data_IF_170407626927
#
_entry.id   IF_170407626927
#
_cell.length_a   1.000
_cell.length_b   1.000
_cell.length_c   1.000
_cell.angle_alpha   90.00
_cell.angle_beta   90.00
_cell.angle_gamma   90.00
#
_symmetry.space_group_name_H-M   'P 1'
#
loop_
_entity.id
_entity.type
_entity.pdbx_description
1 polymer ?
#
# COMPACT_ATOMS: atom_id res chain seq x y z
N UNK A 1 -6.89 24.60 1.39
CA UNK A 1 -7.78 23.92 1.06
C UNK A 1 -8.17 23.33 0.06
N UNK A 2 -7.92 23.83 -1.41
CA UNK A 2 -8.34 23.02 -2.65
C UNK A 2 -7.40 21.41 -2.66
N UNK A 3 -5.94 21.75 -2.34
CA UNK A 3 -5.02 20.18 -2.69
C UNK A 3 -5.78 19.30 -1.84
N UNK A 4 -6.59 19.63 -0.08
CA UNK A 4 -6.90 18.57 0.52
C UNK A 4 -8.40 18.10 0.16
N UNK A 5 -9.09 18.89 -0.23
CA UNK A 5 -10.12 18.38 -1.36
C UNK A 5 -10.00 17.75 -2.22
N UNK A 6 -9.23 17.65 -3.11
CA UNK A 6 -8.77 16.93 -4.35
C UNK A 6 -8.09 15.61 -4.14
N UNK A 7 -7.36 15.56 -2.84
CA UNK A 7 -6.90 14.09 -2.41
C UNK A 7 -7.63 13.87 -1.85
N UNK A 8 -8.75 14.32 -1.07
CA UNK A 8 -10.17 13.52 -0.23
C UNK A 8 -10.70 12.67 -1.14
N UNK A 9 -11.73 13.82 -2.30
CA UNK A 9 -12.03 13.17 -3.34
C UNK A 9 -11.40 11.98 -4.20
N UNK A 10 -10.02 12.37 -4.76
CA UNK A 10 -8.95 11.04 -5.20
C UNK A 10 -9.26 9.82 -4.49
N UNK A 11 -9.24 10.00 -2.63
CA UNK A 11 -9.26 8.87 -2.13
C UNK A 11 -10.89 7.86 -2.23
N UNK A 12 -11.66 9.01 -1.92
CA UNK A 12 -12.98 8.66 -2.23
C UNK A 12 -13.42 7.82 -3.15
N UNK A 13 -12.92 8.26 -4.70
CA UNK A 13 -13.33 7.88 -5.99
C UNK A 13 -12.44 7.19 -6.63
N UNK A 14 -11.45 6.13 -5.37
CA UNK A 14 -10.75 5.23 -5.87
C UNK A 14 -10.20 5.19 -6.59
N UNK A 15 -9.25 6.63 -6.81
CA UNK A 15 -7.91 6.53 -7.59
C UNK A 15 -6.37 6.21 -7.22
N UNK A 16 -5.78 5.68 -8.09
CA UNK A 16 -4.62 5.04 -8.07
C UNK A 16 -3.70 6.23 -7.50
N UNK A 17 -3.39 6.10 -6.23
CA UNK A 17 -2.02 7.26 -6.02
C UNK A 17 -0.98 6.75 -5.55
N UNK A 18 0.17 7.45 -6.28
CA UNK A 18 1.44 7.52 -5.97
C UNK A 18 1.98 8.78 -5.46
N UNK A 19 2.76 8.37 -3.94
CA UNK A 19 3.50 9.39 -3.30
C UNK A 19 5.13 9.26 -3.97
N UNK A 20 5.65 10.11 -4.18
CA UNK A 20 6.79 10.19 -5.18
C UNK A 20 7.52 11.09 -4.43
N UNK A 21 9.10 11.36 -3.77
CA UNK A 21 9.95 12.13 -3.28
C UNK A 21 11.00 11.74 -2.56
N UNK A 22 12.28 12.51 -1.75
CA UNK A 22 13.33 12.06 -1.52
C UNK A 22 12.88 11.24 -0.43
N UNK A 23 14.06 10.80 0.38
CA UNK A 23 14.27 10.11 1.37
C UNK A 23 13.88 10.99 2.47
N UNK A 24 13.30 10.85 3.69
CA UNK A 24 12.67 11.72 4.45
C UNK A 24 11.69 12.82 4.28
N UNK A 25 11.17 13.00 3.25
CA UNK A 25 10.30 14.35 2.15
C UNK A 25 8.84 14.02 3.12
N UNK A 26 8.83 13.18 3.95
CA UNK A 26 7.21 12.75 4.31
C UNK A 26 5.95 12.03 3.71
N UNK A 27 6.92 11.33 3.11
CA UNK A 27 5.85 10.36 1.55
C UNK A 27 5.33 9.24 2.50
N UNK A 28 5.38 8.67 3.54
CA UNK A 28 4.86 7.71 4.19
C UNK A 28 3.74 7.86 5.08
N UNK A 29 4.20 9.30 5.99
CA UNK A 29 3.23 9.94 6.57
C UNK A 29 2.21 10.60 5.54
N UNK A 30 2.13 11.00 4.12
CA UNK A 30 1.57 11.79 3.60
C UNK A 30 0.33 10.48 3.20
N UNK A 31 1.30 9.21 3.06
CA UNK A 31 0.51 7.96 2.61
C UNK A 31 -0.52 7.22 3.65
N UNK A 32 0.13 7.41 4.94
CA UNK A 32 -1.22 7.52 5.97
C UNK A 32 -2.22 8.27 6.28
N UNK A 33 -2.24 9.75 6.14
CA UNK A 33 -2.74 10.71 6.43
C UNK A 33 -3.96 10.06 5.25
N UNK A 34 -3.21 9.82 4.00
CA UNK A 34 -4.37 9.80 2.60
C UNK A 34 -5.51 8.20 3.10
N UNK A 35 -4.67 7.17 3.65
CA UNK A 35 -5.04 5.87 4.03
C UNK A 35 -6.84 6.40 5.16
N UNK A 36 -6.36 7.63 5.66
CA UNK A 36 -7.45 7.83 6.88
C UNK A 36 -8.95 8.28 5.76
N UNK A 37 -8.87 8.53 4.72
CA UNK A 37 -10.02 8.77 3.85
C UNK A 37 -10.67 7.56 2.94
N UNK A 38 -9.71 6.28 3.12
CA UNK A 38 -10.32 5.32 2.80
C UNK A 38 -12.05 4.82 3.91
N UNK A 39 -12.98 4.54 3.26
CA UNK A 39 -14.13 4.13 3.34
C UNK A 39 -14.07 2.44 4.48
N UNK A 40 -14.52 3.06 5.91
CA UNK A 40 -14.23 1.94 6.79
C UNK A 40 -14.94 0.24 6.58
N UNK A 41 -15.87 0.72 5.42
CA UNK A 41 -16.49 -0.87 4.80
C UNK A 41 -15.29 -1.45 4.04
N UNK A 42 -14.31 -0.20 2.97
CA UNK A 42 -13.16 -1.49 2.91
C UNK A 42 -12.16 -2.06 3.39
N UNK A 43 -11.88 -3.05 2.57
CA UNK A 43 -10.49 -4.17 3.02
C UNK A 43 -9.28 -3.79 2.78
N UNK A 44 -8.74 -3.07 4.13
CA UNK A 44 -7.59 -2.71 2.92
C UNK A 44 -5.89 -3.86 3.62
N UNK A 45 -5.24 -4.05 2.39
CA UNK A 45 -4.05 -4.44 2.81
C UNK A 45 -3.38 -4.03 2.39
N UNK A 46 -2.18 -3.72 3.55
CA UNK A 46 -0.46 -3.02 3.36
C UNK A 46 0.10 -4.01 3.72
N UNK A 47 1.31 -3.68 2.76
CA UNK A 47 2.65 -4.28 2.34
C UNK A 47 3.96 -3.45 2.89
N UNK A 48 4.51 -4.07 3.53
CA UNK A 48 5.33 -3.42 3.87
C UNK A 48 7.01 -3.91 3.85
N UNK A 49 8.04 -3.32 4.05
CA UNK A 49 9.65 -3.78 4.51
C UNK A 49 9.78 -3.90 6.00
N UNK A 50 9.44 -2.76 6.64
CA UNK A 50 9.59 -2.36 7.94
C UNK A 50 7.82 -1.94 8.00
N UNK A 51 7.15 -2.51 8.75
CA UNK A 51 5.90 -1.67 9.50
C UNK A 51 5.84 -0.30 9.71
N UNK A 52 5.37 0.49 9.09
CA UNK A 52 5.35 2.04 9.32
C UNK A 52 4.38 2.42 9.52
N UNK A 53 2.99 1.86 7.83
CA UNK A 53 1.83 2.44 7.95
C UNK A 53 1.18 2.15 9.58
N UNK A 54 0.27 2.78 10.21
CA UNK A 54 -0.46 2.80 11.55
C UNK A 54 -1.97 3.39 11.19
N UNK A 55 -2.83 2.64 9.73
CA UNK A 55 -4.11 2.35 10.04
C UNK A 55 -4.77 2.69 10.90
N UNK A 56 -5.45 3.15 11.52
CA UNK A 56 -6.60 3.10 12.45
C UNK A 56 -8.31 3.09 11.51
N UNK A 57 -7.79 1.28 10.63
CA UNK A 57 -8.96 0.78 9.86
C UNK A 57 -9.60 -0.25 10.37
N UNK A 58 -10.90 -0.39 10.39
CA UNK A 58 -11.17 -1.61 11.41
C UNK A 58 -11.06 -3.14 10.26
N UNK A 59 -11.07 -2.93 8.90
CA UNK A 59 -10.96 -3.94 8.24
C UNK A 59 -8.87 -3.41 7.50
N UNK A 60 -8.03 -4.33 8.16
CA UNK A 60 -6.61 -3.72 7.83
C UNK A 60 -6.07 -5.53 8.16
N UNK A 61 -5.35 -5.72 6.89
CA UNK A 61 -4.41 -6.66 7.31
C UNK A 61 -3.11 -6.39 7.07
N UNK A 62 -2.30 -6.69 7.70
CA UNK A 62 -0.91 -5.88 7.77
C UNK A 62 0.37 -7.52 7.01
N UNK A 63 1.00 -7.03 5.89
CA UNK A 63 1.92 -7.48 5.82
C UNK A 63 3.25 -6.95 5.30
N UNK A 64 4.40 -7.74 6.01
CA UNK A 64 5.48 -7.94 6.39
C UNK A 64 6.29 -8.23 5.34
N UNK A 65 7.12 -7.42 4.71
CA UNK A 65 8.73 -8.62 4.35
C UNK A 65 9.40 -9.21 5.56
N UNK A 66 9.75 -10.51 5.04
CA UNK A 66 11.02 -10.95 5.61
C UNK A 66 12.20 -11.41 5.20
N UNK A 67 13.52 -10.76 5.78
CA UNK A 67 14.70 -11.34 5.10
C UNK A 67 14.76 -12.76 5.92
N UNK A 68 15.30 -13.78 5.28
CA UNK A 68 15.67 -14.90 5.11
C UNK A 68 16.70 -15.41 6.11
N UNK A 69 16.66 -16.58 7.10
CA UNK A 69 17.75 -17.08 7.51
C UNK A 69 19.44 -17.15 6.96
N UNK A 70 20.28 -17.38 7.82
CA UNK A 70 21.91 -17.72 7.25
C UNK A 70 21.73 -18.16 5.49
N UNK A 71 21.09 -18.95 5.65
CA UNK A 71 20.70 -19.86 4.77
C UNK A 71 20.20 -19.61 3.71
N UNK A 72 19.00 -18.53 3.36
CA UNK A 72 18.58 -17.36 3.03
C UNK A 72 16.70 -18.52 2.77
N UNK A 73 16.85 -19.13 3.89
CA UNK A 73 15.34 -19.73 3.98
C UNK A 73 13.94 -19.00 4.92
N UNK A 74 13.03 -18.99 4.39
CA UNK A 74 12.04 -18.66 4.76
C UNK A 74 12.13 -16.68 4.58
N UNK A 75 12.79 -16.70 3.68
CA UNK A 75 12.55 -15.43 2.47
C UNK A 75 11.09 -14.75 2.42
N UNK A 76 10.94 -13.98 2.59
CA UNK A 76 9.53 -13.24 1.88
C UNK A 76 9.60 -12.14 0.86
N UNK A 77 9.78 -12.07 0.03
CA UNK A 77 9.79 -10.56 -0.74
C UNK A 77 8.52 -9.75 -0.80
N UNK A 78 8.69 -8.58 -0.67
CA UNK A 78 7.38 -7.48 -1.14
C UNK A 78 6.63 -8.06 -2.48
N UNK A 79 7.30 -8.27 -3.36
CA UNK A 79 6.67 -8.73 -4.90
C UNK A 79 5.81 -10.02 -4.36
N UNK A 80 6.25 -10.90 -3.38
CA UNK A 80 5.42 -12.25 -2.99
C UNK A 80 4.13 -11.49 -2.39
N UNK A 81 4.63 -10.47 -1.25
CA UNK A 81 3.33 -10.24 -0.45
C UNK A 81 1.99 -9.31 -1.22
N UNK A 82 2.91 -8.76 -2.08
CA UNK A 82 1.60 -8.18 -3.27
C UNK A 82 1.12 -8.99 -4.18
N UNK A 83 1.16 -10.20 -4.65
CA UNK A 83 0.39 -11.11 -5.55
C UNK A 83 -0.29 -11.80 -4.51
N UNK A 84 0.57 -12.46 -3.25
CA UNK A 84 -0.50 -12.90 -2.26
C UNK A 84 -1.56 -12.00 -1.76
N UNK A 85 -1.30 -10.87 -1.74
CA UNK A 85 -2.79 -9.80 -1.07
C UNK A 85 -3.43 -9.83 -2.52
N UNK A 86 -3.46 -10.01 -3.63
CA UNK A 86 -4.66 -9.82 -4.27
C UNK A 86 -5.33 -11.41 -4.37
N UNK A 87 -4.82 -12.10 -3.79
CA UNK A 87 -6.14 -13.39 -3.08
C UNK A 87 -6.82 -13.03 -2.33
N UNK A 88 -6.54 -12.14 -1.34
CA UNK A 88 -7.16 -12.06 -0.25
C UNK A 88 -8.32 -10.94 0.01
N UNK A 89 -8.76 -10.93 -1.76
CA UNK A 89 -9.95 -9.82 -1.51
C UNK A 89 -9.83 -8.56 -1.34
N UNK A 90 -8.65 -7.97 -1.72
CA UNK A 90 -9.03 -6.76 -1.03
C UNK A 90 -9.62 -5.38 -1.67
N UNK A 91 -10.13 -4.67 -1.04
CA UNK A 91 -10.92 -3.41 -1.86
C UNK A 91 -9.17 -2.59 -1.99
N UNK A 92 -8.31 -2.07 -1.35
CA UNK A 92 -7.34 -2.02 -1.77
C UNK A 92 -5.73 -2.18 -1.08
N UNK A 93 -5.25 -2.07 -1.89
CA UNK A 93 -3.32 -2.57 -1.39
C UNK A 93 -2.45 -1.44 -1.37
N UNK A 94 -2.08 -1.03 0.00
CA UNK A 94 -1.12 -0.14 0.05
C UNK A 94 0.34 -0.56 0.38
N UNK A 95 1.20 -0.05 -0.65
CA UNK A 95 2.51 -0.52 -0.55
C UNK A 95 3.59 0.61 0.51
N UNK A 96 4.04 0.12 1.43
CA UNK A 96 4.50 1.58 2.38
C UNK A 96 5.32 1.99 0.92
N UNK A 97 5.98 1.20 0.10
CA UNK A 97 7.69 1.37 -0.42
C UNK A 97 7.57 0.62 -1.44
N UNK A 98 8.47 0.95 -3.23
CA UNK A 98 8.69 0.64 -3.77
C UNK A 98 9.84 0.90 -4.49
N UNK A 99 10.92 0.27 -4.20
CA UNK A 99 12.75 0.15 -4.35
C UNK A 99 12.94 -0.82 -5.49
N UNK A 100 12.35 -1.43 -6.43
CA UNK A 100 12.91 -2.23 -6.88
C UNK A 100 11.50 -3.43 -8.18
N UNK A 101 11.74 -4.63 -8.24
CA UNK A 101 11.30 -5.22 -9.53
C UNK A 101 9.67 -5.46 -8.94
N UNK A 102 9.20 -5.34 -7.60
CA UNK A 102 7.93 -5.13 -7.55
C UNK A 102 7.08 -4.23 -8.13
N UNK A 103 7.23 -2.86 -8.15
CA UNK A 103 6.97 -1.86 -9.36
C UNK A 103 5.66 -2.66 -10.42
N UNK A 104 6.18 -3.84 -11.25
CA UNK A 104 5.40 -4.05 -12.36
C UNK A 104 4.40 -4.64 -11.16
N UNK A 105 4.29 -5.70 -10.13
CA UNK A 105 3.35 -6.44 -9.51
C UNK A 105 2.46 -5.03 -9.24
N UNK A 106 2.63 -4.46 -9.08
CA UNK A 106 2.00 -3.15 -7.99
C UNK A 106 1.30 -2.70 -8.84
N UNK A 107 1.84 -2.06 -10.46
CA UNK A 107 1.11 -1.59 -11.42
C UNK A 107 -0.02 -2.80 -11.80
N UNK A 108 0.47 -3.75 -12.15
CA UNK A 108 -0.22 -4.37 -12.44
C UNK A 108 -1.84 -4.79 -11.23
N UNK A 109 -1.45 -4.89 -9.97
CA UNK A 109 -2.32 -4.80 -8.61
C UNK A 109 -3.49 -3.43 -9.17
N UNK A 110 -3.20 -2.55 -9.65
CA UNK A 110 -3.51 -1.58 -9.60
C UNK A 110 -4.62 -1.02 -10.86
N UNK A 111 -4.09 -1.83 -11.88
CA UNK A 111 -4.62 -2.50 -13.30
C UNK A 111 -5.49 -2.97 -13.78
N UNK A 112 -5.65 -4.06 -12.63
CA UNK A 112 -6.61 -5.57 -12.57
C UNK A 112 -7.42 -5.10 -11.21
N UNK A 113 -8.34 -4.58 -10.90
CA UNK A 113 -9.55 -5.09 -10.46
C UNK A 113 -9.27 -4.43 -8.99
N UNK A 114 -8.28 -3.87 -8.19
CA UNK A 114 -8.02 -3.09 -7.22
C UNK A 114 -7.81 -1.91 -7.41
N UNK A 115 -8.60 -0.93 -7.64
CA UNK A 115 -8.72 0.45 -7.93
C UNK A 115 -8.50 0.88 -6.20
N UNK A 116 -8.13 1.98 -6.44
CA UNK A 116 -8.02 2.93 -5.31
C UNK A 116 -6.75 2.61 -4.21
N UNK A 117 -6.05 1.47 -5.01
CA UNK A 117 -4.63 1.00 -4.47
C UNK A 117 -3.32 2.63 -4.45
N UNK A 118 -2.24 2.27 -3.38
CA UNK A 118 -1.61 3.34 -3.23
C UNK A 118 -0.24 2.88 -2.74
N UNK A 119 0.90 3.78 -2.96
CA UNK A 119 1.74 3.54 -2.96
C UNK A 119 2.91 5.35 -2.65
#
# INVERSE_FOLDING_TARGET
>A
EEIYRLLHEAVKNRCNILVSGGTSSGKTSLLNALAFFISDTERVVTVEDTAELSLNHPHVVRLESRQGGFDGSGAVSIRELIRNSLRMRPDRVVVGEVRGAEVMDMLQAMNTGHEGSMA
#
